data_IF_117505361688
#
_entry.id   IF_117505361688
#
_cell.length_a   1.000
_cell.length_b   1.000
_cell.length_c   1.000
_cell.angle_alpha   90.00
_cell.angle_beta   90.00
_cell.angle_gamma   90.00
#
_symmetry.space_group_name_H-M   'P 1'
#
loop_
_entity.id
_entity.type
_entity.pdbx_description
1 polymer ?
#
# COMPACT_ATOMS: atom_id res chain seq x y z
N UNK A 1 17.09 -10.67 8.56
CA UNK A 1 15.57 -10.62 9.71
C UNK A 1 14.83 -9.46 8.71
N UNK A 2 13.70 -9.99 8.09
CA UNK A 2 13.23 -9.09 7.06
C UNK A 2 11.80 -8.21 8.12
N UNK A 3 12.72 -7.21 8.23
CA UNK A 3 11.47 -6.20 9.38
C UNK A 3 10.20 -6.26 8.75
N UNK A 4 10.15 -5.49 7.41
CA UNK A 4 9.19 -5.56 6.83
C UNK A 4 7.33 -6.90 6.88
N UNK A 5 8.15 -7.75 6.69
CA UNK A 5 7.30 -9.13 6.79
C UNK A 5 7.16 -10.01 7.85
N UNK A 6 7.80 -9.61 8.92
CA UNK A 6 7.68 -10.72 10.35
C UNK A 6 7.33 -9.05 11.45
N UNK A 7 8.06 -8.18 11.91
CA UNK A 7 8.59 -6.94 12.64
C UNK A 7 8.07 -5.71 12.16
N UNK A 8 6.70 -5.16 11.09
CA UNK A 8 6.59 -4.03 10.61
C UNK A 8 6.79 -2.87 12.25
N UNK A 9 7.04 -1.59 11.88
CA UNK A 9 7.61 -1.07 13.25
C UNK A 9 7.65 -1.33 14.37
N UNK A 10 8.71 -2.44 14.47
CA UNK A 10 9.61 -2.97 15.24
C UNK A 10 8.54 -4.22 16.26
N UNK A 11 7.17 -4.31 15.84
CA UNK A 11 6.17 -5.30 16.79
C UNK A 11 6.05 -6.54 16.01
N UNK A 12 6.04 -7.63 16.75
CA UNK A 12 5.57 -8.94 16.39
C UNK A 12 4.30 -8.86 15.55
N UNK A 13 4.52 -9.84 14.52
CA UNK A 13 2.99 -9.97 13.94
C UNK A 13 2.32 -8.93 13.22
N UNK A 14 2.81 -7.56 13.16
CA UNK A 14 2.61 -6.79 12.42
C UNK A 14 3.42 -6.65 11.08
N UNK A 15 3.14 -7.96 10.33
CA UNK A 15 3.67 -7.78 9.07
C UNK A 15 2.62 -6.61 8.07
N UNK A 16 3.35 -6.08 6.89
CA UNK A 16 3.09 -5.60 5.58
C UNK A 16 1.78 -4.27 6.20
N UNK A 17 2.28 -3.91 7.63
CA UNK A 17 1.50 -2.58 8.04
C UNK A 17 1.32 -1.37 6.94
N UNK A 18 2.60 -1.19 6.08
CA UNK A 18 2.20 -0.38 4.95
C UNK A 18 1.08 -0.71 3.72
N UNK A 19 0.56 -2.29 3.68
CA UNK A 19 -0.23 -2.15 2.62
C UNK A 19 -1.67 -2.38 3.33
N UNK A 20 -1.88 -1.96 4.95
CA UNK A 20 -2.81 -2.39 5.19
C UNK A 20 -3.31 -0.65 5.60
N UNK A 21 -4.93 -0.36 5.84
CA UNK A 21 -5.53 0.44 6.30
C UNK A 21 -5.98 0.63 7.51
N UNK A 22 -6.24 -0.27 8.14
CA UNK A 22 -6.76 -0.64 9.92
C UNK A 22 -7.47 0.36 10.23
N UNK A 23 -7.39 0.81 11.58
CA UNK A 23 -7.99 2.00 12.47
C UNK A 23 -7.26 3.80 11.67
N UNK A 24 -6.42 3.63 10.88
CA UNK A 24 -5.52 4.55 10.80
C UNK A 24 -6.18 5.86 9.60
N UNK A 25 -5.48 7.07 9.59
CA UNK A 25 -6.37 7.84 8.70
C UNK A 25 -5.23 7.89 7.24
N UNK A 26 -5.12 6.76 6.64
CA UNK A 26 -4.11 6.38 5.53
C UNK A 26 -5.03 6.41 4.33
N UNK A 27 -4.12 6.14 3.47
CA UNK A 27 -4.60 6.25 2.00
C UNK A 27 -3.27 5.49 1.28
N UNK A 28 -3.45 4.68 0.44
CA UNK A 28 -1.91 4.09 -0.15
C UNK A 28 -2.16 4.83 -1.66
N UNK A 29 -1.97 6.10 -1.76
CA UNK A 29 -1.52 7.06 -2.97
C UNK A 29 -1.58 8.27 -2.80
N UNK A 30 -1.40 9.54 -3.94
CA UNK A 30 -1.55 9.16 -4.94
C UNK A 30 -0.65 8.79 -5.69
N UNK A 31 -1.08 7.60 -6.50
CA UNK A 31 -0.09 7.19 -7.58
C UNK A 31 0.02 7.93 -8.87
N UNK A 32 1.28 8.55 -8.96
CA UNK A 32 1.36 9.25 -10.43
C UNK A 32 1.79 7.99 -11.43
N UNK A 33 2.10 7.02 -11.41
CA UNK A 33 2.36 6.44 -11.95
C UNK A 33 1.82 5.56 -12.44
N UNK A 34 0.29 5.66 -12.28
CA UNK A 34 -0.99 4.18 -12.10
C UNK A 34 -1.03 4.09 -13.51
N UNK A 35 -0.69 4.34 -14.79
CA UNK A 35 -0.67 4.14 -16.13
C UNK A 35 0.47 3.11 -16.42
N UNK A 36 1.69 3.38 -15.73
CA UNK A 36 3.00 2.90 -15.64
C UNK A 36 2.63 1.14 -15.19
N UNK A 37 2.46 1.58 -14.02
CA UNK A 37 1.82 0.15 -12.66
C UNK A 37 0.79 -0.96 -13.45
N UNK A 38 -0.23 -0.27 -14.40
CA UNK A 38 -1.68 -0.93 -14.95
C UNK A 38 -0.49 -1.58 -16.11
N UNK A 39 0.07 -0.90 -16.83
CA UNK A 39 0.76 -1.51 -18.03
C UNK A 39 2.04 -2.50 -17.74
N UNK A 40 2.61 -2.43 -16.83
CA UNK A 40 3.57 -3.87 -15.77
C UNK A 40 2.69 -4.92 -15.27
N UNK A 41 1.47 -4.80 -15.03
CA UNK A 41 0.41 -5.54 -14.14
C UNK A 41 0.27 -6.19 -15.19
N UNK A 42 -0.21 -5.67 -16.34
CA UNK A 42 -1.32 -6.46 -17.97
C UNK A 42 -0.17 -7.46 -18.25
N UNK A 43 1.26 -7.03 -18.80
CA UNK A 43 2.39 -7.86 -18.79
C UNK A 43 2.55 -9.49 -18.14
N UNK A 44 2.48 -9.14 -16.56
CA UNK A 44 2.64 -10.13 -15.62
C UNK A 44 1.43 -10.98 -15.47
N UNK A 45 0.14 -10.41 -15.83
CA UNK A 45 -1.05 -11.09 -15.98
C UNK A 45 -1.14 -11.67 -16.61
N UNK A 46 -0.37 -11.18 -18.22
CA UNK A 46 -0.90 -11.79 -19.35
C UNK A 46 -2.55 -11.04 -19.55
N UNK A 47 -3.35 -10.09 -19.53
CA UNK A 47 -4.40 -9.74 -19.75
C UNK A 47 -4.50 -8.24 -19.04
N UNK A 48 -6.12 -7.67 -20.12
CA UNK A 48 -5.54 -6.28 -19.92
C UNK A 48 -6.47 -6.30 -18.66
N UNK A 49 -5.88 -5.09 -17.87
CA UNK A 49 -6.00 -5.10 -16.82
C UNK A 49 -7.15 -3.46 -16.21
N UNK A 50 -8.15 -3.56 -16.10
CA UNK A 50 -9.08 -2.25 -16.25
C UNK A 50 -8.29 -1.59 -14.89
N UNK A 51 -8.38 0.08 -15.21
CA UNK A 51 -8.12 1.05 -13.80
C UNK A 51 -9.17 0.46 -12.36
N UNK A 52 -10.14 0.45 -13.17
CA UNK A 52 -11.11 0.37 -11.62
C UNK A 52 -11.00 -0.90 -10.89
N UNK A 53 -10.31 -1.71 -11.85
CA UNK A 53 -9.44 -2.86 -10.61
C UNK A 53 -8.83 -3.20 -9.59
N UNK A 54 -7.81 -1.80 -10.24
CA UNK A 54 -6.97 -1.76 -9.21
C UNK A 54 -6.91 -0.56 -8.75
N UNK A 55 -7.21 0.70 -9.06
CA UNK A 55 -7.21 1.89 -8.31
C UNK A 55 -9.16 2.39 -7.91
N UNK A 56 -8.34 3.18 -6.51
CA UNK A 56 -9.87 3.20 -6.19
C UNK A 56 -10.09 5.14 -6.45
N UNK A 57 -11.13 5.71 -6.90
CA UNK A 57 -11.05 7.24 -7.51
C UNK A 57 -11.65 7.93 -6.69
N UNK A 58 -11.52 9.15 -6.12
CA UNK A 58 -12.04 9.96 -5.27
C UNK A 58 -13.26 10.04 -4.93
N UNK A 59 -14.17 9.91 -5.86
CA UNK A 59 -15.46 9.71 -5.36
C UNK A 59 -16.13 8.43 -4.92
N UNK A 60 -15.19 7.71 -5.28
CA UNK A 60 -15.58 6.17 -4.79
C UNK A 60 -14.76 6.16 -3.10
N UNK A 61 -13.44 6.79 -2.95
CA UNK A 61 -13.38 6.48 -2.00
C UNK A 61 -13.91 6.88 -0.72
N UNK A 62 -13.89 8.33 -1.22
CA UNK A 62 -14.99 9.26 0.25
C UNK A 62 -16.06 8.65 1.02
N UNK A 63 -16.61 8.00 -0.05
CA UNK A 63 -17.94 7.33 0.36
C UNK A 63 -17.29 5.67 1.26
N UNK A 64 -16.34 5.30 0.89
CA UNK A 64 -15.92 4.43 1.35
C UNK A 64 -15.34 4.43 2.99
N UNK A 65 -14.81 5.59 3.21
CA UNK A 65 -14.39 6.20 4.37
C UNK A 65 -14.60 7.05 4.90
N UNK A 66 -15.87 7.61 4.68
CA UNK A 66 -16.55 9.07 5.31
C UNK A 66 -15.66 9.78 6.39
N UNK A 67 -15.26 8.88 7.13
CA UNK A 67 -14.78 9.63 8.47
C UNK A 67 -13.40 9.99 8.56
N UNK A 68 -12.82 9.23 7.71
CA UNK A 68 -11.30 9.59 7.27
C UNK A 68 -10.92 10.91 6.65
N UNK A 69 -10.23 11.77 7.33
CA UNK A 69 -9.79 13.20 6.63
C UNK A 69 -8.88 13.19 5.47
N UNK A 70 -7.97 12.42 5.34
CA UNK A 70 -7.33 11.63 4.13
C UNK A 70 -7.98 11.34 3.12
N UNK A 71 -9.09 10.54 3.44
CA UNK A 71 -9.81 10.03 1.88
C UNK A 71 -10.61 11.26 1.55
N UNK A 72 -10.94 12.41 1.91
CA UNK A 72 -11.81 13.23 1.70
C UNK A 72 -10.85 13.95 1.02
N UNK A 73 -9.69 14.06 0.24
CA UNK A 73 -8.75 14.97 -0.13
C UNK A 73 -8.40 14.38 -1.54
N UNK A 74 -9.05 14.75 -2.59
CA UNK A 74 -9.23 14.97 -3.76
C UNK A 74 -7.51 14.43 -4.61
N UNK A 75 -6.89 15.06 -3.93
CA UNK A 75 -5.01 14.79 -3.93
C UNK A 75 -4.78 14.18 -3.64
N UNK A 76 -5.16 12.90 -2.94
CA UNK A 76 -4.37 11.75 -2.52
C UNK A 76 -5.18 10.38 -3.20
N UNK A 77 -5.99 10.99 -4.25
CA UNK A 77 -6.13 9.29 -5.74
C UNK A 77 -4.76 9.92 -6.95
N UNK A 78 -5.49 9.15 -7.48
CA UNK A 78 -5.85 7.74 -7.09
C UNK A 78 -4.84 6.67 -6.56
N UNK A 79 -5.99 6.03 -5.65
CA UNK A 79 -5.41 4.91 -4.66
C UNK A 79 -5.55 4.23 -5.03
N UNK A 80 -4.64 3.05 -4.10
CA UNK A 80 -4.45 1.28 -4.59
C UNK A 80 -5.83 0.84 -4.04
N UNK A 81 -6.39 -0.13 -4.64
CA UNK A 81 -7.71 -0.75 -4.27
C UNK A 81 -7.49 -1.72 -3.09
N UNK A 82 -8.40 -1.72 -2.11
CA UNK A 82 -8.35 -2.65 -1.05
C UNK A 82 -9.37 -3.48 -0.80
N UNK A 83 -9.41 -4.98 -0.10
CA UNK A 83 -10.37 -6.29 0.33
C UNK A 83 -11.02 -5.68 1.57
N UNK A 84 -11.80 -4.97 0.52
CA UNK A 84 -13.17 -4.70 2.07
C UNK A 84 -13.87 -5.26 2.69
N UNK A 85 -13.54 -6.87 2.42
CA UNK A 85 -14.06 -8.18 3.14
C UNK A 85 -13.63 -8.24 4.42
N UNK A 86 -12.15 -7.65 4.81
CA UNK A 86 -10.52 -7.71 5.50
C UNK A 86 -10.83 -7.01 6.66
N UNK A 87 -10.53 -7.13 7.87
CA UNK A 87 -11.35 -5.90 9.15
C UNK A 87 -10.22 -4.90 8.74
N UNK A 88 -8.85 -5.26 8.67
CA UNK A 88 -7.85 -4.69 7.98
C UNK A 88 -7.61 -3.59 6.95
N UNK A 89 -8.35 -4.37 6.56
CA UNK A 89 -8.51 -3.03 5.43
C UNK A 89 -6.92 -2.84 4.09
N UNK A 90 -6.39 -4.30 3.67
CA UNK A 90 -5.31 -4.75 3.22
C UNK A 90 -5.36 -4.39 1.36
N UNK A 91 -4.33 -3.70 1.01
CA UNK A 91 -4.41 -3.85 -0.87
C UNK A 91 -4.56 -5.19 -1.17
N UNK A 92 -5.26 -5.07 -2.40
CA UNK A 92 -6.15 -6.08 -3.24
C UNK A 92 -4.59 -7.31 -3.48
N UNK A 93 -3.14 -6.70 -3.60
CA UNK A 93 -2.02 -7.20 -4.06
C UNK A 93 -1.09 -7.45 -2.23
N UNK A 94 -1.79 -7.55 -1.26
CA UNK A 94 -1.36 -8.61 0.06
C UNK A 94 -1.77 -9.45 -0.05
N UNK A 95 -1.05 -10.42 0.10
CA UNK A 95 -1.62 -11.73 0.56
C UNK A 95 -0.71 -12.19 1.77
N UNK A 96 -1.90 -11.63 3.16
CA UNK A 96 -1.72 -12.16 4.47
C UNK A 96 -1.51 -13.86 4.85
N UNK A 97 -1.31 -14.43 3.63
CA UNK A 97 -1.03 -15.88 4.41
C UNK A 97 0.38 -15.94 4.09
N UNK A 98 1.14 -15.57 2.94
CA UNK A 98 2.16 -15.58 2.59
C UNK A 98 2.91 -14.35 3.04
N UNK A 99 2.45 -13.50 3.75
CA UNK A 99 2.66 -12.19 4.56
C UNK A 99 4.12 -11.33 3.50
N UNK A 100 3.21 -11.26 2.19
CA UNK A 100 3.74 -10.71 1.17
C UNK A 100 3.25 -9.85 -0.19
N UNK A 101 3.59 -9.32 -0.14
CA UNK A 101 3.16 -8.28 -1.77
C UNK A 101 3.13 -9.17 -3.14
N UNK A 102 2.33 -9.46 -3.75
CA UNK A 102 2.17 -10.33 -4.32
C UNK A 102 2.74 -9.82 -6.64
N UNK A 103 3.01 -8.44 -5.79
CA UNK A 103 3.82 -7.46 -7.37
C UNK A 103 4.64 -6.98 -7.24
N UNK A 104 5.23 -7.33 -5.77
CA UNK A 104 6.79 -6.29 -5.22
C UNK A 104 8.10 -5.95 -6.47
N UNK A 105 7.71 -7.29 -7.26
CA UNK A 105 9.00 -6.60 -8.48
C UNK A 105 8.72 -5.57 -9.58
N UNK A 106 6.76 -5.34 -9.04
CA UNK A 106 6.66 -4.04 -10.64
C UNK A 106 5.78 -2.94 -9.25
N UNK A 107 5.68 -2.76 -7.91
CA UNK A 107 5.14 -2.17 -7.48
C UNK A 107 5.01 -0.55 -7.66
N UNK A 108 4.00 0.31 -7.77
CA UNK A 108 4.64 1.89 -7.94
C UNK A 108 5.39 2.25 -6.83
N UNK A 109 5.75 3.40 -7.20
CA UNK A 109 6.90 4.09 -6.63
C UNK A 109 6.66 4.48 -5.85
N UNK A 110 5.20 5.00 -5.41
CA UNK A 110 5.39 5.55 -3.75
C UNK A 110 5.44 4.02 -2.82
N UNK A 111 4.91 3.22 -3.29
CA UNK A 111 5.32 2.01 -2.27
C UNK A 111 7.26 1.32 -2.30
N UNK A 112 7.71 2.01 -3.36
CA UNK A 112 8.93 1.50 -3.32
C UNK A 112 9.82 2.95 -2.12
N UNK A 113 9.31 3.77 -2.61
CA UNK A 113 9.89 4.88 -1.85
C UNK A 113 9.52 5.22 -0.14
N UNK A 114 8.06 4.35 0.38
CA UNK A 114 8.15 4.41 1.49
C UNK A 114 8.74 3.68 2.85
N UNK A 115 9.00 4.49 3.51
CA UNK A 115 9.88 4.20 4.47
C UNK A 115 9.02 4.22 6.06
N UNK A 116 8.74 3.62 6.61
CA UNK A 116 8.31 3.60 7.84
C UNK A 116 8.82 4.61 9.45
N UNK A 117 8.85 4.96 10.18
CA UNK A 117 9.26 5.95 10.78
C UNK A 117 10.03 5.09 12.27
N UNK A 118 9.70 3.84 11.98
CA UNK A 118 11.07 2.98 12.52
C UNK A 118 11.94 2.91 11.93
N UNK A 119 12.14 2.49 10.57
CA UNK A 119 12.87 2.88 9.86
C UNK A 119 13.76 3.58 9.36
N UNK A 120 13.12 4.55 9.67
CA UNK A 120 13.50 5.76 8.99
C UNK A 120 14.50 6.42 10.78
N UNK A 121 14.52 5.96 11.68
CA UNK A 121 15.29 6.11 13.01
C UNK A 121 16.04 5.06 13.38
N UNK A 122 15.82 3.91 12.50
CA UNK A 122 16.96 2.89 12.87
C UNK A 122 18.16 3.32 11.91
N UNK A 123 17.74 4.11 11.36
CA UNK A 123 19.14 4.43 9.92
C UNK A 123 19.71 5.47 10.83
N UNK A 124 19.57 6.48 11.29
CA UNK A 124 19.92 7.44 12.45
C UNK A 124 21.07 6.69 13.04
N UNK A 125 20.85 5.48 13.60
CA UNK A 125 21.48 5.31 15.12
C UNK A 125 22.72 3.93 14.56
N UNK A 126 23.11 4.44 13.24
CA UNK A 126 24.18 3.56 13.07
C UNK A 126 25.55 4.47 13.58
N UNK A 127 26.10 4.09 14.44
CA UNK A 127 27.81 4.33 15.58
C UNK A 127 28.71 4.35 13.57
N UNK A 128 29.01 5.73 13.14
CA UNK A 128 30.23 4.87 12.75
C UNK A 128 31.02 4.28 12.99
N UNK A 129 31.31 3.20 12.31
CA UNK A 129 32.60 2.37 12.44
C UNK A 129 33.64 2.85 11.74
#
# INVERSE_FOLDING_TARGET
MNICSEKCFGFDGYDGSCCKIESRDYIIGPHKDAQEFLDKLALKLKRKIPAQEVFITYQEGRKLFPEKLNWQKPEAFPALRLQMHHPKYPCIFYNDTLKQCTVYDIRPQICCDYVCDFLAQSATNTPEA
#
